data_IF_631263597436
#
_entry.id   IF_631263597436
#
_cell.length_a   1.000
_cell.length_b   1.000
_cell.length_c   1.000
_cell.angle_alpha   90.00
_cell.angle_beta   90.00
_cell.angle_gamma   90.00
#
_symmetry.space_group_name_H-M   'P 1'
#
loop_
_entity.id
_entity.type
_entity.pdbx_description
1 polymer ?
#
# COMPACT_ATOMS: atom_id res chain seq x y z
N UNK A 1 -21.86 9.43 -15.13
CA UNK A 1 -20.75 8.48 -15.89
C UNK A 1 -18.88 9.12 -15.52
N UNK A 2 -18.45 8.25 -14.97
CA UNK A 2 -17.25 8.56 -14.55
C UNK A 2 -16.43 9.10 -15.57
N UNK A 3 -15.56 10.25 -15.56
CA UNK A 3 -14.50 10.81 -16.57
C UNK A 3 -13.32 9.96 -16.65
N UNK A 4 -12.96 9.70 -17.72
CA UNK A 4 -11.61 9.04 -17.83
C UNK A 4 -10.74 9.92 -17.37
N UNK A 5 -10.13 10.82 -17.12
CA UNK A 5 -9.51 12.43 -16.84
C UNK A 5 -8.11 11.67 -16.19
N UNK A 6 -8.01 10.99 -15.11
CA UNK A 6 -6.61 10.92 -14.55
C UNK A 6 -7.41 11.15 -12.93
N UNK A 7 -8.74 11.71 -13.05
CA UNK A 7 -9.60 12.27 -11.61
C UNK A 7 -10.58 11.16 -11.31
N UNK A 8 -10.11 9.68 -12.20
CA UNK A 8 -11.44 8.89 -12.10
C UNK A 8 -12.03 8.49 -11.13
N UNK A 9 -10.90 8.10 -9.82
CA UNK A 9 -11.11 7.45 -8.72
C UNK A 9 -11.40 8.30 -7.66
N UNK A 10 -11.18 9.30 -7.86
CA UNK A 10 -12.07 10.48 -7.22
C UNK A 10 -13.38 10.71 -7.42
N UNK A 11 -13.82 10.78 -8.44
CA UNK A 11 -15.23 10.57 -9.15
C UNK A 11 -15.58 9.46 -8.66
N UNK A 12 -15.40 8.15 -8.24
CA UNK A 12 -15.71 7.41 -7.98
C UNK A 12 -16.36 7.09 -6.40
N UNK A 13 -15.16 8.17 -5.72
CA UNK A 13 -15.56 8.26 -4.42
C UNK A 13 -16.85 9.65 -4.29
N UNK A 14 -16.42 10.26 -4.72
CA UNK A 14 -17.93 11.14 -4.77
C UNK A 14 -19.13 10.96 -5.47
N UNK A 15 -19.26 10.12 -6.31
CA UNK A 15 -20.18 9.50 -6.34
C UNK A 15 -21.05 8.79 -5.75
N UNK A 16 -20.17 7.44 -5.05
CA UNK A 16 -20.44 6.63 -3.78
C UNK A 16 -20.84 7.15 -2.85
N UNK A 17 -20.47 8.38 -2.19
CA UNK A 17 -20.45 9.27 -1.12
C UNK A 17 -21.47 10.49 -1.05
N UNK A 18 -21.90 11.13 -2.35
CA UNK A 18 -22.48 11.97 -2.28
C UNK A 18 -23.68 12.02 -3.71
N UNK A 19 -23.68 11.09 -4.44
CA UNK A 19 -24.17 10.55 -5.64
C UNK A 19 -23.89 11.62 -6.55
N UNK A 20 -22.94 12.32 -6.59
CA UNK A 20 -22.75 13.15 -7.47
C UNK A 20 -21.00 13.23 -7.92
N UNK A 21 -20.61 14.54 -8.90
CA UNK A 21 -19.07 14.40 -8.67
C UNK A 21 -18.19 15.68 -8.38
N UNK A 22 -19.07 16.85 -7.56
CA UNK A 22 -19.00 17.63 -7.53
C UNK A 22 -17.93 17.94 -6.29
N UNK A 23 -17.72 16.94 -5.21
CA UNK A 23 -16.94 16.91 -4.18
C UNK A 23 -15.66 16.28 -4.73
N UNK A 24 -15.18 15.91 -5.32
CA UNK A 24 -13.92 15.29 -6.68
C UNK A 24 -12.48 15.86 -5.86
N UNK A 25 -12.23 16.82 -5.99
CA UNK A 25 -11.62 17.95 -5.72
C UNK A 25 -11.08 17.72 -4.15
N UNK A 26 -12.31 18.11 -3.31
CA UNK A 26 -12.49 18.39 -1.81
C UNK A 26 -11.59 16.51 -1.11
N UNK A 27 -12.38 15.95 -1.66
CA UNK A 27 -11.65 13.99 -1.47
C UNK A 27 -10.61 14.49 -2.02
N UNK A 28 -9.97 14.80 -2.70
CA UNK A 28 -8.68 14.26 -3.25
C UNK A 28 -7.71 15.22 -1.71
N UNK A 29 -8.34 16.58 -1.69
CA UNK A 29 -7.58 17.56 -0.59
C UNK A 29 -7.55 16.77 0.77
N UNK A 30 -8.72 15.93 0.91
CA UNK A 30 -8.75 14.91 2.69
C UNK A 30 -8.04 13.77 2.47
N UNK A 31 -7.54 13.47 1.62
CA UNK A 31 -6.71 12.54 1.56
C UNK A 31 -5.73 12.77 1.71
N UNK A 32 -5.22 13.90 0.60
CA UNK A 32 -3.72 14.05 0.97
C UNK A 32 -3.46 14.76 2.61
N UNK A 33 -4.50 15.30 2.89
CA UNK A 33 -3.89 16.29 4.65
C UNK A 33 -4.11 14.61 4.74
N UNK A 34 -4.40 13.48 5.18
CA UNK A 34 -4.12 12.07 5.77
C UNK A 34 -2.84 11.53 5.78
N UNK A 35 -2.34 11.78 4.12
CA UNK A 35 -1.36 10.83 3.79
C UNK A 35 -0.36 11.68 4.38
N UNK A 36 -0.07 13.20 4.61
CA UNK A 36 1.11 13.70 5.41
C UNK A 36 0.85 13.55 6.66
N UNK A 37 0.02 13.06 7.30
CA UNK A 37 -0.43 13.10 8.78
C UNK A 37 0.33 11.67 9.07
N UNK A 38 -0.18 10.97 8.01
CA UNK A 38 0.28 9.31 8.04
C UNK A 38 2.05 9.41 8.31
N UNK A 39 2.99 10.24 7.31
CA UNK A 39 4.23 10.37 7.08
C UNK A 39 4.33 10.75 8.54
N UNK A 40 4.00 11.54 8.96
CA UNK A 40 4.40 12.61 10.35
C UNK A 40 4.20 11.21 11.61
N UNK A 41 3.24 10.51 11.28
CA UNK A 41 3.06 9.57 12.34
C UNK A 41 4.43 8.00 11.80
N UNK A 42 4.31 8.13 11.13
CA UNK A 42 5.76 7.12 10.45
C UNK A 42 6.57 7.35 10.95
N UNK A 43 7.17 8.38 10.65
CA UNK A 43 8.68 8.85 11.41
C UNK A 43 8.89 8.65 12.96
N UNK A 44 8.03 8.52 13.22
CA UNK A 44 8.36 8.30 14.56
C UNK A 44 8.21 6.95 14.92
N UNK A 45 9.59 6.65 15.93
CA UNK A 45 10.20 4.71 16.30
C UNK A 45 8.82 4.51 17.24
N UNK A 46 9.30 3.57 16.73
CA UNK A 46 7.47 2.19 17.04
C UNK A 46 6.47 2.53 16.51
N UNK A 47 6.17 3.38 15.67
CA UNK A 47 4.94 3.30 15.03
C UNK A 47 4.97 1.83 13.39
N UNK A 48 3.86 1.36 13.45
CA UNK A 48 4.00 0.22 12.68
C UNK A 48 3.73 0.41 11.63
N UNK A 49 4.38 0.01 10.40
CA UNK A 49 4.37 -0.14 9.30
C UNK A 49 3.45 -0.87 8.52
N UNK A 50 2.70 -0.90 7.23
CA UNK A 50 1.76 -1.06 6.80
C UNK A 50 1.71 -1.49 5.50
N UNK A 51 0.97 -1.76 4.40
CA UNK A 51 0.99 -1.69 3.06
C UNK A 51 1.18 -0.37 2.50
N UNK A 52 0.76 0.46 3.05
CA UNK A 52 1.44 1.80 2.58
C UNK A 52 3.07 1.83 2.17
N UNK A 53 3.55 1.55 3.24
CA UNK A 53 5.14 1.20 3.86
C UNK A 53 5.65 0.58 2.77
N UNK A 54 5.12 -0.95 2.88
CA UNK A 54 5.58 -2.11 1.77
C UNK A 54 5.56 -1.34 0.17
N UNK A 55 4.68 -1.01 -0.26
CA UNK A 55 4.50 -0.12 -1.28
C UNK A 55 5.60 1.16 -2.01
N UNK A 56 6.05 1.97 -0.87
CA UNK A 56 7.02 2.68 -1.00
C UNK A 56 8.28 1.95 -0.65
N UNK A 57 8.49 0.68 0.02
CA UNK A 57 10.04 0.35 -0.27
C UNK A 57 9.89 -0.37 -1.28
N UNK A 58 9.28 -1.09 -1.79
CA UNK A 58 9.04 -1.51 -3.29
C UNK A 58 9.92 -0.76 -4.39
N UNK A 59 8.78 0.47 -4.33
CA UNK A 59 9.40 1.44 -5.03
C UNK A 59 11.15 2.14 -5.26
N UNK A 60 10.98 2.75 -3.86
CA UNK A 60 12.52 3.37 -3.60
C UNK A 60 13.70 2.28 -3.69
N UNK A 61 13.41 0.67 -3.22
CA UNK A 61 14.67 -0.41 -3.38
C UNK A 61 14.51 -1.18 -4.82
N UNK A 62 13.21 -0.63 -5.42
CA UNK A 62 13.25 -1.31 -7.23
C UNK A 62 12.98 -2.82 -6.73
N UNK A 63 12.40 -3.82 -5.46
CA UNK A 63 12.12 -4.83 -5.51
C UNK A 63 10.60 -5.35 -5.29
N UNK A 64 10.91 -6.28 -6.05
CA UNK A 64 9.44 -7.24 -5.64
C UNK A 64 9.80 -7.51 -4.30
N UNK A 65 8.35 -7.90 -3.08
CA UNK A 65 8.14 -7.82 -1.90
C UNK A 65 6.92 -8.99 -2.11
N UNK A 66 7.93 -10.07 -1.77
CA UNK A 66 6.93 -11.50 -1.55
C UNK A 66 6.40 -11.72 -0.05
N UNK A 67 5.54 -11.77 0.28
CA UNK A 67 4.87 -12.19 1.97
C UNK A 67 4.11 -13.23 2.41
N UNK A 68 4.71 -14.04 3.25
CA UNK A 68 3.87 -15.73 3.72
C UNK A 68 3.03 -14.95 4.90
N UNK A 69 2.34 -14.95 4.75
CA UNK A 69 1.03 -14.45 6.10
C UNK A 69 0.65 -15.22 7.18
N UNK A 70 0.69 -15.95 7.93
CA UNK A 70 -0.49 -16.72 8.79
C UNK A 70 -1.92 -16.03 9.18
N UNK A 71 -2.04 -15.37 8.53
CA UNK A 71 -3.57 -14.68 8.82
C UNK A 71 -4.23 -15.83 8.30
N UNK A 72 -5.43 -16.22 8.71
CA UNK A 72 -6.30 -17.20 8.74
C UNK A 72 -7.25 -16.82 7.53
N UNK A 73 -7.14 -17.18 6.41
CA UNK A 73 -7.32 -16.44 4.92
C UNK A 73 -7.21 -17.91 3.77
N UNK A 74 -8.31 -17.75 2.69
CA UNK A 74 -7.71 -18.32 1.75
C UNK A 74 -6.54 -17.56 0.72
N UNK A 75 -5.65 -16.37 0.81
CA UNK A 75 -4.55 -16.38 0.45
C UNK A 75 -3.71 -15.80 1.52
N UNK A 76 -2.74 -16.93 1.52
CA UNK A 76 -1.67 -16.48 2.97
C UNK A 76 -0.68 -16.66 2.25
N UNK A 77 -0.33 -15.42 1.12
CA UNK A 77 0.57 -14.92 0.01
C UNK A 77 0.41 -13.62 -0.57
N UNK A 78 1.15 -12.84 -0.27
CA UNK A 78 0.71 -11.27 -0.43
C UNK A 78 2.45 -11.04 -1.33
N UNK A 79 1.65 -10.40 -2.78
CA UNK A 79 2.95 -9.75 -3.85
C UNK A 79 2.50 -8.57 -3.76
N UNK A 80 3.77 -7.65 -3.85
CA UNK A 80 3.81 -6.12 -4.39
C UNK A 80 4.68 -5.76 -4.93
N UNK A 81 4.47 -5.28 -6.24
CA UNK A 81 5.38 -4.81 -7.26
C UNK A 81 4.97 -3.64 -7.53
N UNK A 82 6.65 -2.75 -7.51
CA UNK A 82 7.09 -1.29 -7.96
C UNK A 82 6.07 -1.37 -9.46
N UNK A 83 5.15 -0.15 -8.95
CA UNK A 83 3.70 0.38 -10.69
C UNK A 83 5.15 1.47 -11.62
N UNK A 84 6.64 2.16 -10.79
CA UNK A 84 6.90 3.08 -11.47
C UNK A 84 8.39 2.87 -11.74
N UNK A 85 8.91 1.62 -11.16
CA UNK A 85 10.19 1.18 -11.74
C UNK A 85 10.28 -0.44 -11.43
N UNK A 86 11.49 -0.84 -12.60
CA UNK A 86 11.53 -1.88 -12.89
C UNK A 86 12.21 -2.75 -11.86
N UNK A 87 11.33 -3.75 -11.25
CA UNK A 87 12.20 -4.21 -9.99
C UNK A 87 13.76 -5.33 -10.62
N UNK A 88 14.56 -4.99 -9.81
CA UNK A 88 15.84 -5.97 -9.52
C UNK A 88 16.20 -7.20 -8.65
N UNK A 89 15.06 -7.34 -7.90
CA UNK A 89 15.58 -8.17 -6.98
C UNK A 89 14.15 -8.55 -5.93
N UNK A 90 14.21 -9.69 -5.01
CA UNK A 90 13.29 -9.74 -4.51
C UNK A 90 13.23 -9.76 -2.63
N UNK A 91 12.52 -9.34 -1.95
CA UNK A 91 12.55 -9.29 -0.44
C UNK A 91 11.34 -10.50 0.20
N UNK A 92 11.81 -10.95 1.00
CA UNK A 92 10.79 -12.12 1.11
C UNK A 92 10.90 -11.74 2.73
N UNK A 93 9.54 -12.00 3.05
CA UNK A 93 8.98 -11.54 4.73
C UNK A 93 7.83 -12.60 4.65
N UNK A 94 8.01 -12.75 5.90
CA UNK A 94 7.05 -13.67 7.05
C UNK A 94 5.94 -12.26 7.72
N UNK A 95 5.24 -12.67 7.50
CA UNK A 95 3.92 -11.95 8.42
C UNK A 95 3.09 -12.85 9.51
N UNK A 96 3.64 -12.46 10.52
CA UNK A 96 2.35 -13.14 12.04
C UNK A 96 1.68 -12.53 12.09
N UNK A 97 0.15 -12.97 12.15
CA UNK A 97 -0.71 -11.99 11.88
C UNK A 97 -1.00 -10.93 13.53
N UNK A 98 -1.16 -10.07 13.05
CA UNK A 98 -1.51 -8.78 13.94
C UNK A 98 -0.81 -8.32 15.22
N UNK A 99 0.71 -9.13 14.46
CA UNK A 99 1.98 -8.59 15.78
C UNK A 99 3.29 -8.83 15.34
N UNK A 100 3.59 -9.71 13.64
CA UNK A 100 5.48 -9.29 13.58
C UNK A 100 5.54 -9.39 11.76
N UNK A 101 6.89 -8.67 11.10
CA UNK A 101 7.36 -8.65 10.34
C UNK A 101 8.64 -9.72 10.33
N UNK A 102 8.72 -11.27 10.26
CA UNK A 102 10.18 -11.82 9.96
C UNK A 102 10.83 -11.61 8.78
N UNK A 103 12.16 -11.65 8.95
CA UNK A 103 12.78 -11.62 7.54
C UNK A 103 13.05 -13.52 7.29
N UNK A 104 13.30 -13.77 5.96
CA UNK A 104 12.90 -14.76 4.92
C UNK A 104 14.46 -15.29 4.17
N UNK A 105 14.86 -15.93 4.71
CA UNK A 105 15.99 -16.68 3.38
C UNK A 105 15.23 -17.87 2.48
N UNK A 106 15.82 -17.68 1.38
CA UNK A 106 15.98 -19.23 0.64
C UNK A 106 16.91 -19.85 1.28
N UNK A 107 16.19 -20.95 1.29
CA UNK A 107 17.40 -22.30 1.67
C UNK A 107 17.65 -22.65 0.43
N UNK A 108 19.54 -22.81 0.25
CA UNK A 108 19.88 -23.36 -1.08
C UNK A 108 20.11 -24.97 -0.66
N UNK A 109 19.79 -25.83 -1.25
CA UNK A 109 19.92 -27.53 -0.64
C UNK A 109 21.32 -27.59 -0.88
#
# INVERSE_FOLDING_TARGET
VIPGDGNCQMHSLSDQLYGNLDHSYEIRFIIVQWLRLYCTKMAKSGFWGDHLTLLAAAEIYKANISIISSVESHNYFVEITPSSVKADKTILLSHHAESHYGSLCMRTK
#
